data_IF_787039070124
#
_entry.id   IF_787039070124
#
_cell.length_a   1.000
_cell.length_b   1.000
_cell.length_c   1.000
_cell.angle_alpha   90.00
_cell.angle_beta   90.00
_cell.angle_gamma   90.00
#
_symmetry.space_group_name_H-M   'P 1'
#
loop_
_entity.id
_entity.type
_entity.pdbx_description
1 polymer ?
#
# COMPACT_ATOMS: atom_id res chain seq x y z
N UNK A 1 -14.04 19.09 -10.01
CA UNK A 1 -13.36 19.12 -8.88
C UNK A 1 -12.51 17.92 -9.00
N UNK A 2 -11.27 17.85 -9.17
CA UNK A 2 -10.31 16.87 -10.06
C UNK A 2 -10.68 15.73 -8.44
N UNK A 3 -10.99 14.74 -8.73
CA UNK A 3 -11.16 13.64 -7.89
C UNK A 3 -9.81 12.84 -7.65
N UNK A 4 -8.84 13.48 -6.96
CA UNK A 4 -7.25 13.16 -6.84
C UNK A 4 -7.81 11.86 -6.05
N UNK A 5 -7.61 10.57 -7.27
CA UNK A 5 -8.36 9.30 -7.03
C UNK A 5 -6.55 8.66 -6.31
N UNK A 6 -6.21 8.39 -4.67
CA UNK A 6 -5.74 7.69 -4.22
C UNK A 6 -5.29 6.08 -4.63
N UNK A 7 -4.55 5.33 -4.52
CA UNK A 7 -4.10 4.39 -4.59
C UNK A 7 -4.86 3.16 -3.66
N UNK A 8 -5.85 2.82 -4.16
CA UNK A 8 -6.46 1.32 -2.52
C UNK A 8 -5.39 0.41 -1.78
N UNK A 9 -4.01 0.45 -3.05
CA UNK A 9 -3.33 -0.47 -2.53
C UNK A 9 -2.84 -0.78 -1.39
N UNK A 10 -2.32 0.19 -0.06
CA UNK A 10 -2.33 0.35 1.26
C UNK A 10 -3.66 -0.59 1.97
N UNK A 11 -5.00 -0.69 1.47
CA UNK A 11 -6.15 -1.53 1.97
C UNK A 11 -5.57 -2.88 2.74
N UNK A 12 -4.46 -3.31 1.58
CA UNK A 12 -4.05 -4.72 1.77
C UNK A 12 -2.71 -4.41 2.51
N UNK A 13 -2.37 -3.41 2.85
CA UNK A 13 -1.49 -3.72 4.41
C UNK A 13 -1.67 -3.84 5.76
N UNK A 14 -1.56 -4.95 6.40
CA UNK A 14 -2.12 -4.77 7.88
C UNK A 14 -3.00 -3.65 8.58
N UNK A 15 -2.91 -2.86 8.40
CA UNK A 15 -3.60 -1.72 8.93
C UNK A 15 -4.62 -0.97 8.25
N UNK A 16 -4.63 -1.42 7.02
CA UNK A 16 -5.71 -1.31 6.10
C UNK A 16 -6.48 -2.33 6.33
N UNK A 17 -6.07 -4.10 6.21
CA UNK A 17 -6.88 -4.99 6.72
C UNK A 17 -7.92 -5.08 7.85
N UNK A 18 -6.88 -4.54 9.19
CA UNK A 18 -7.32 -4.43 10.44
C UNK A 18 -9.06 -3.39 10.31
N UNK A 19 -8.53 -2.22 9.77
CA UNK A 19 -9.53 -1.19 8.92
C UNK A 19 -10.70 -2.25 8.44
N UNK A 20 -10.34 -2.85 7.94
CA UNK A 20 -11.64 -3.22 6.51
C UNK A 20 -12.24 -4.23 7.88
N UNK A 21 -11.52 -5.55 8.22
CA UNK A 21 -12.39 -6.04 9.08
C UNK A 21 -12.69 -5.21 10.29
N UNK A 22 -12.52 -4.08 11.21
CA UNK A 22 -13.25 -3.26 11.94
C UNK A 22 -14.47 -3.28 11.05
N UNK A 23 -14.47 -2.50 10.19
CA UNK A 23 -15.75 -2.03 9.17
C UNK A 23 -16.73 -2.71 9.07
N UNK A 24 -16.46 -4.28 8.48
CA UNK A 24 -17.25 -5.14 8.18
C UNK A 24 -18.05 -5.72 9.39
N UNK A 25 -16.95 -6.02 10.73
CA UNK A 25 -17.66 -6.07 12.03
C UNK A 25 -19.27 -4.89 12.19
N UNK A 26 -18.96 -3.67 12.09
CA UNK A 26 -19.45 -2.41 12.07
C UNK A 26 -20.98 -2.75 11.41
N UNK A 27 -20.65 -3.14 10.12
CA UNK A 27 -21.96 -3.16 9.00
C UNK A 27 -22.64 -4.57 9.50
N UNK A 28 -22.23 -5.49 10.05
CA UNK A 28 -22.88 -6.84 9.75
C UNK A 28 -23.65 -6.51 10.78
N UNK A 29 -23.33 -5.87 12.47
CA UNK A 29 -23.42 -5.36 13.55
C UNK A 29 -25.21 -4.26 13.13
N UNK A 30 -24.91 -3.71 12.41
CA UNK A 30 -26.12 -2.97 12.03
C UNK A 30 -25.67 -1.02 12.30
N UNK A 31 -24.96 -1.31 13.02
CA UNK A 31 -23.90 0.37 13.42
C UNK A 31 -24.32 1.06 12.26
N UNK A 32 -23.28 0.72 11.33
CA UNK A 32 -22.84 1.28 10.14
C UNK A 32 -23.84 1.10 8.77
N UNK A 33 -24.15 1.62 7.58
CA UNK A 33 -24.08 1.25 6.27
C UNK A 33 -22.92 1.54 5.42
N UNK A 34 -23.08 0.01 4.28
CA UNK A 34 -21.46 0.17 3.64
C UNK A 34 -21.42 1.08 2.97
N UNK A 35 -22.08 2.32 2.82
CA UNK A 35 -21.62 3.33 2.05
C UNK A 35 -20.70 4.30 2.55
N UNK A 36 -21.25 4.44 4.16
CA UNK A 36 -20.30 4.86 5.10
C UNK A 36 -19.16 4.53 5.11
N UNK A 37 -19.18 3.15 5.25
CA UNK A 37 -17.40 2.59 5.47
C UNK A 37 -16.60 2.64 4.10
N UNK A 38 -17.45 2.69 2.71
CA UNK A 38 -16.70 3.01 1.57
C UNK A 38 -16.01 5.03 2.03
N UNK A 39 -16.48 5.47 2.42
CA UNK A 39 -16.40 6.71 2.56
C UNK A 39 -15.27 6.92 3.53
N UNK A 40 -15.25 6.05 4.64
CA UNK A 40 -13.90 5.93 5.67
C UNK A 40 -12.60 5.30 4.80
N UNK A 41 -12.73 4.23 4.33
CA UNK A 41 -11.89 3.66 3.36
C UNK A 41 -11.35 4.78 2.52
N UNK A 42 -11.99 5.55 1.45
CA UNK A 42 -11.54 7.03 0.39
C UNK A 42 -10.47 7.77 1.33
N UNK A 43 -10.95 7.80 2.84
CA UNK A 43 -10.46 8.69 3.88
C UNK A 43 -9.00 8.27 4.44
N UNK A 44 -8.82 6.85 4.60
CA UNK A 44 -8.09 6.39 4.46
C UNK A 44 -7.00 6.46 3.58
N UNK A 45 -7.47 5.94 1.91
CA UNK A 45 -6.15 6.08 1.43
C UNK A 45 -5.84 7.11 1.32
N UNK A 46 -6.63 7.88 1.29
CA UNK A 46 -5.68 10.09 1.25
C UNK A 46 -4.62 9.86 2.37
N UNK A 47 -5.41 9.59 4.01
CA UNK A 47 -4.44 9.53 5.09
C UNK A 47 -2.80 8.98 5.22
N UNK A 48 -3.14 7.76 4.45
CA UNK A 48 -1.80 7.09 4.45
C UNK A 48 -1.31 7.59 3.61
N UNK A 49 -1.67 7.88 1.87
CA UNK A 49 -0.76 8.86 1.35
C UNK A 49 0.01 9.44 1.60
N UNK A 50 -0.83 10.66 2.29
CA UNK A 50 -0.27 12.31 2.63
C UNK A 50 0.78 11.74 3.97
N UNK A 51 0.55 10.73 4.61
CA UNK A 51 1.44 10.71 5.98
C UNK A 51 2.63 9.66 5.15
N UNK A 52 2.66 8.70 4.69
CA UNK A 52 3.79 8.39 4.10
C UNK A 52 5.15 9.05 3.17
N UNK A 53 4.14 10.13 2.40
CA UNK A 53 5.22 11.44 1.40
C UNK A 53 5.25 11.96 2.75
N UNK A 54 4.98 12.54 4.02
CA UNK A 54 5.04 13.90 4.26
C UNK A 54 6.03 13.67 5.77
N UNK A 55 5.32 12.49 6.41
CA UNK A 55 6.17 12.33 7.89
C UNK A 55 7.41 10.98 7.25
N UNK A 56 7.54 10.07 6.61
CA UNK A 56 8.22 9.05 6.64
C UNK A 56 9.76 9.55 5.82
N UNK A 57 11.33 9.72 6.37
CA UNK A 57 11.85 9.59 5.77
C UNK A 57 13.24 9.14 5.81
N UNK A 58 12.89 7.96 6.22
CA UNK A 58 14.11 6.75 6.40
C UNK A 58 14.00 6.04 4.70
N UNK A 59 15.47 5.50 4.57
CA UNK A 59 15.43 5.05 3.56
C UNK A 59 16.06 3.67 3.76
N UNK A 60 15.48 2.55 2.97
CA UNK A 60 15.90 0.90 3.15
C UNK A 60 16.96 0.69 1.26
N UNK A 61 18.00 0.19 1.37
CA UNK A 61 18.02 -0.58 0.06
C UNK A 61 18.08 -1.88 -0.06
N UNK A 62 17.23 -2.44 -0.70
CA UNK A 62 17.21 -3.89 -1.11
C UNK A 62 17.92 -4.52 -2.25
N UNK A 63 18.59 -5.31 -1.92
CA UNK A 63 19.18 -6.23 -3.19
C UNK A 63 18.51 -7.99 -2.55
N UNK A 64 18.68 -8.27 -4.03
CA UNK A 64 18.08 -9.83 -4.03
C UNK A 64 18.16 -10.26 -5.19
N UNK A 65 17.68 -11.60 -5.15
CA UNK A 65 17.60 -12.55 -6.40
C UNK A 65 16.05 -12.13 -7.38
N UNK A 66 15.83 -11.10 -8.46
CA UNK A 66 14.89 -11.29 -8.98
C UNK A 66 14.05 -12.19 -9.47
N UNK A 67 13.05 -13.06 -8.88
CA UNK A 67 12.26 -14.13 -9.99
C UNK A 67 11.88 -14.56 -10.43
N UNK A 68 10.37 -13.11 -10.78
CA UNK A 68 9.80 -12.69 -12.11
C UNK A 68 9.35 -11.17 -11.71
N UNK A 69 8.95 -10.56 -12.41
CA UNK A 69 8.65 -9.52 -13.11
C UNK A 69 7.49 -9.44 -14.11
N UNK A 70 6.23 -8.06 -13.22
CA UNK A 70 4.93 -7.48 -14.35
C UNK A 70 4.98 -6.66 -14.22
N UNK A 71 4.67 -6.25 -15.75
CA UNK A 71 3.95 -4.70 -15.44
C UNK A 71 2.50 -4.57 -16.00
N UNK A 72 1.77 -4.14 -15.47
CA UNK A 72 0.26 -4.25 -16.16
C UNK A 72 -0.99 -2.71 -15.34
N UNK A 73 -1.07 -2.17 -16.35
CA UNK A 73 -1.90 -1.19 -15.95
C UNK A 73 -1.24 0.09 -14.99
N UNK A 74 -0.26 0.38 -15.23
CA UNK A 74 1.22 1.09 -14.62
C UNK A 74 1.06 0.58 -12.76
N UNK A 75 0.70 -0.52 -12.82
CA UNK A 75 1.39 -1.58 -11.60
C UNK A 75 2.36 -1.90 -11.91
N UNK A 76 3.57 -2.01 -11.07
CA UNK A 76 4.72 -3.26 -11.19
C UNK A 76 4.14 -3.96 -10.11
N UNK A 77 4.88 -5.30 -10.05
CA UNK A 77 4.76 -6.19 -9.09
C UNK A 77 5.96 -7.19 -9.86
N UNK A 78 6.91 -7.25 -8.91
CA UNK A 78 8.18 -8.26 -8.53
C UNK A 78 8.06 -9.55 -7.21
N UNK A 79 8.61 -10.50 -7.65
CA UNK A 79 9.19 -11.45 -6.71
C UNK A 79 10.38 -11.79 -6.57
N UNK A 80 10.87 -11.17 -5.70
CA UNK A 80 12.59 -11.71 -4.96
C UNK A 80 12.45 -12.12 -4.24
N UNK A 81 13.87 -12.94 -4.58
CA UNK A 81 14.17 -14.25 -3.63
C UNK A 81 15.50 -14.00 -2.94
N UNK A 82 15.73 -14.72 -1.69
CA UNK A 82 16.66 -14.14 -0.61
C UNK A 82 17.08 -12.70 -0.56
N UNK A 83 15.38 -12.00 -0.70
CA UNK A 83 16.17 -10.29 -0.24
C UNK A 83 17.02 -9.79 1.14
N UNK A 84 17.66 -9.08 0.87
CA UNK A 84 18.33 -8.64 2.04
C UNK A 84 18.16 -7.03 2.38
N UNK A 85 17.35 -6.32 2.96
CA UNK A 85 16.54 -5.20 3.23
C UNK A 85 17.72 -4.30 4.18
N UNK A 86 18.61 -3.53 3.81
CA UNK A 86 19.60 -2.42 4.67
C UNK A 86 18.63 -1.34 4.94
N UNK A 87 18.44 -1.53 6.33
CA UNK A 87 18.41 0.52 6.53
C UNK A 87 19.16 0.80 7.14
N UNK A 88 19.59 2.42 8.01
CA UNK A 88 20.67 2.47 8.75
C UNK A 88 21.14 1.78 10.20
N UNK A 89 20.69 1.13 10.45
CA UNK A 89 20.80 0.52 12.25
C UNK A 89 20.79 -0.94 11.56
N UNK A 90 20.07 -1.49 10.52
CA UNK A 90 20.03 -3.01 10.76
C UNK A 90 19.80 -3.54 8.97
N UNK A 91 19.95 -4.69 9.27
CA UNK A 91 19.82 -5.74 8.25
C UNK A 91 18.70 -6.44 8.22
N UNK A 92 17.48 -6.62 7.41
CA UNK A 92 16.72 -7.49 7.57
C UNK A 92 16.77 -8.45 6.57
N UNK A 93 16.79 -9.99 6.53
CA UNK A 93 16.79 -10.96 5.16
C UNK A 93 15.32 -11.92 4.94
N UNK A 94 14.64 -12.49 4.03
CA UNK A 94 13.76 -13.01 4.37
C UNK A 94 13.50 -14.65 2.80
N UNK A 95 13.10 -14.99 3.10
CA UNK A 95 12.84 -16.24 1.59
C UNK A 95 12.77 -15.79 0.63
N UNK A 96 11.49 -15.32 0.75
CA UNK A 96 10.88 -14.50 -0.99
C UNK A 96 9.95 -13.16 -0.23
N UNK A 97 9.90 -12.54 -0.87
CA UNK A 97 9.61 -10.92 -0.62
C UNK A 97 8.34 -11.03 -2.40
N UNK A 98 7.58 -10.03 -1.89
CA UNK A 98 6.56 -9.59 -3.06
C UNK A 98 6.47 -8.11 -3.01
N UNK A 99 6.87 -7.15 -3.90
CA UNK A 99 6.96 -5.94 -4.24
C UNK A 99 5.74 -5.30 -5.18
N UNK A 100 4.47 -4.73 -5.28
CA UNK A 100 3.45 -4.12 -5.85
C UNK A 100 3.97 -2.50 -5.55
N UNK A 101 4.42 -2.06 -6.62
CA UNK A 101 4.51 -0.52 -6.98
C UNK A 101 3.85 0.10 -7.89
N UNK A 102 2.99 1.24 -7.64
CA UNK A 102 2.19 1.62 -8.59
C UNK A 102 2.78 2.92 -8.63
N UNK A 103 2.65 3.42 -10.03
CA UNK A 103 3.10 4.70 -10.44
C UNK A 103 2.82 6.25 -9.65
N UNK A 104 4.18 6.93 -9.78
CA UNK A 104 3.79 7.93 -8.73
C UNK A 104 3.23 9.42 -9.00
N UNK A 105 3.01 9.22 -10.72
CA UNK A 105 2.30 10.43 -11.48
C UNK A 105 0.53 10.20 -11.12
N UNK A 106 0.64 11.08 -10.91
CA UNK A 106 -1.39 11.29 -10.26
C UNK A 106 -1.68 10.81 -12.25
N UNK A 107 -2.93 10.24 -12.37
CA UNK A 107 -3.21 10.24 -13.37
C UNK A 107 -4.07 11.38 -14.03
N UNK A 108 -3.40 11.73 -15.19
CA UNK A 108 -3.51 13.10 -15.72
C UNK A 108 -2.45 13.83 -15.97
N UNK A 109 -1.60 13.77 -14.94
CA UNK A 109 -0.15 14.41 -15.36
C UNK A 109 0.83 14.16 -16.41
N UNK A 110 1.10 14.46 -17.41
CA UNK A 110 2.29 13.64 -18.43
C UNK A 110 3.54 14.47 -18.44
#
# INVERSE_FOLDING_TARGET
MSNTQFYELYRRSSIGMALTDSLDELIQSGHIHPQLAMRVLTTFDKSISEALSQLVRNKATIKGHLHTYRFLDDIWTFIVENPNFKFEQESITADKIKIVACNAKRPGEQ
#
